data_IF_823716497922
#
_entry.id   IF_823716497922
#
_cell.length_a   1.000
_cell.length_b   1.000
_cell.length_c   1.000
_cell.angle_alpha   90.00
_cell.angle_beta   90.00
_cell.angle_gamma   90.00
#
_symmetry.space_group_name_H-M   'P 1'
#
loop_
_entity.id
_entity.type
_entity.pdbx_description
1 polymer ?
#
# COMPACT_ATOMS: atom_id res chain seq x y z
N UNK A 1 34.91 -16.88 34.25
CA UNK A 1 33.65 -17.83 34.33
C UNK A 1 33.61 -16.51 32.86
N UNK A 2 33.35 -17.18 31.73
CA UNK A 2 33.09 -15.58 30.64
C UNK A 2 31.27 -15.96 29.92
N UNK A 3 31.26 -14.99 30.45
CA UNK A 3 29.51 -15.22 29.92
C UNK A 3 29.26 -15.81 28.19
N UNK A 4 28.01 -16.43 28.07
CA UNK A 4 27.83 -16.80 26.69
C UNK A 4 27.49 -15.79 26.16
N UNK A 5 28.65 -15.18 24.89
CA UNK A 5 28.64 -14.77 24.07
C UNK A 5 27.11 -14.93 23.29
N UNK A 6 25.98 -14.06 23.08
CA UNK A 6 25.27 -14.21 22.44
C UNK A 6 25.22 -13.88 21.00
N UNK A 7 24.67 -15.03 20.42
CA UNK A 7 24.72 -14.92 18.96
C UNK A 7 23.97 -14.24 18.37
N UNK A 8 24.26 -13.30 17.17
CA UNK A 8 23.39 -11.96 16.80
C UNK A 8 21.97 -12.85 16.57
N UNK A 9 21.40 -11.56 16.95
CA UNK A 9 19.67 -12.44 16.59
C UNK A 9 19.70 -11.89 14.97
N UNK A 10 19.09 -12.48 14.29
CA UNK A 10 18.55 -12.54 13.30
C UNK A 10 17.22 -11.39 12.88
N UNK A 11 17.20 -10.77 12.12
CA UNK A 11 15.90 -9.91 11.63
C UNK A 11 14.95 -10.68 11.66
N UNK A 12 13.61 -10.16 12.34
CA UNK A 12 12.25 -11.38 12.40
C UNK A 12 11.48 -10.56 10.85
N UNK A 13 11.04 -11.62 10.21
CA UNK A 13 10.48 -11.94 9.27
C UNK A 13 9.10 -12.28 9.16
N UNK A 14 7.87 -12.35 8.72
CA UNK A 14 6.60 -12.76 9.00
C UNK A 14 6.22 -12.78 7.59
N UNK A 15 5.60 -14.13 7.47
CA UNK A 15 5.03 -14.43 5.82
C UNK A 15 3.42 -14.09 5.96
N UNK A 16 3.13 -12.96 5.08
CA UNK A 16 1.93 -12.27 5.26
C UNK A 16 0.87 -12.57 3.77
N UNK A 17 -0.40 -12.75 3.97
CA UNK A 17 -0.72 -13.56 2.94
C UNK A 17 -2.46 -12.61 3.27
N UNK A 18 -2.97 -11.64 1.69
CA UNK A 18 -4.65 -11.14 1.76
C UNK A 18 -5.10 -12.88 1.52
N UNK A 19 -6.10 -12.57 2.05
CA UNK A 19 -7.45 -13.78 1.08
C UNK A 19 -8.35 -12.56 1.11
N UNK A 20 -8.84 -12.60 -0.61
CA UNK A 20 -9.64 -11.70 -1.25
C UNK A 20 -11.16 -13.25 -1.94
N UNK A 21 -12.36 -12.85 -1.89
CA UNK A 21 -13.21 -13.64 -2.14
C UNK A 21 -14.00 -12.97 -3.30
N UNK A 22 -13.74 -11.81 -3.50
CA UNK A 22 -14.59 -11.33 -4.94
C UNK A 22 -13.59 -10.67 -6.03
N UNK A 23 -14.36 -11.07 -7.05
CA UNK A 23 -13.26 -10.06 -8.28
C UNK A 23 -13.04 -9.07 -8.75
N UNK A 24 -14.03 -8.42 -7.78
CA UNK A 24 -13.62 -6.72 -7.68
C UNK A 24 -12.35 -6.33 -7.19
N UNK A 25 -12.24 -7.12 -6.04
CA UNK A 25 -11.26 -6.58 -5.24
C UNK A 25 -9.81 -7.02 -5.55
N UNK A 26 -10.05 -8.16 -6.26
CA UNK A 26 -8.66 -8.91 -7.39
C UNK A 26 -8.48 -8.10 -8.26
N UNK A 27 -9.56 -7.30 -8.91
CA UNK A 27 -9.17 -6.16 -9.69
C UNK A 27 -8.27 -4.99 -9.98
N UNK A 28 -8.63 -4.86 -7.99
CA UNK A 28 -7.74 -3.49 -7.23
C UNK A 28 -6.52 -3.94 -7.42
N UNK A 29 -6.22 -5.17 -6.61
CA UNK A 29 -5.11 -5.66 -6.63
C UNK A 29 -3.81 -5.51 -7.48
N UNK A 30 -4.45 -6.14 -8.61
CA UNK A 30 -3.86 -5.98 -10.03
C UNK A 30 -3.69 -4.71 -10.35
N UNK A 31 -4.83 -4.45 -10.77
CA UNK A 31 -5.15 -3.01 -11.77
C UNK A 31 -5.06 -2.88 -13.07
N UNK A 32 -5.23 -2.30 -13.98
CA UNK A 32 -5.07 -2.80 -15.44
C UNK A 32 -4.07 -2.59 -16.44
N UNK A 33 -3.47 -2.97 -16.95
CA UNK A 33 -2.48 -2.73 -17.70
C UNK A 33 -2.89 -1.70 -19.18
N UNK A 34 -1.84 -0.71 -19.50
CA UNK A 34 -1.95 0.19 -20.92
C UNK A 34 -2.92 -0.88 -21.99
N UNK A 35 -3.76 -0.49 -22.36
CA UNK A 35 -4.34 -1.01 -23.80
C UNK A 35 -4.92 -0.76 -25.02
N UNK A 36 -4.24 0.01 -26.02
CA UNK A 36 -4.99 0.59 -27.33
C UNK A 36 -5.08 1.68 -26.82
N UNK A 37 -6.14 2.57 -26.64
CA UNK A 37 -5.90 4.01 -26.48
C UNK A 37 -6.85 4.00 -24.58
N UNK A 38 -6.73 2.85 -23.80
CA UNK A 38 -7.23 2.80 -22.52
C UNK A 38 -5.50 2.70 -21.51
N UNK A 39 -6.01 3.94 -20.93
CA UNK A 39 -4.71 4.23 -19.86
C UNK A 39 -4.50 2.89 -18.90
N UNK A 40 -3.52 3.13 -18.21
CA UNK A 40 -3.20 2.27 -17.16
C UNK A 40 -3.73 2.25 -15.92
N UNK A 41 -4.44 1.57 -15.25
CA UNK A 41 -4.66 1.95 -13.67
C UNK A 41 -4.11 1.00 -12.64
N UNK A 42 -3.19 1.79 -12.10
CA UNK A 42 -2.63 1.32 -11.17
C UNK A 42 -3.38 0.73 -9.87
N UNK A 43 -2.92 -1.09 -9.53
CA UNK A 43 -3.84 -1.47 -8.56
C UNK A 43 -2.97 -1.75 -7.42
N UNK A 44 -3.35 -1.95 -6.22
CA UNK A 44 -2.63 -1.54 -5.14
C UNK A 44 -1.35 -2.65 -4.90
N UNK A 45 -0.82 -3.91 -5.76
CA UNK A 45 0.44 -3.99 -5.44
C UNK A 45 1.62 -2.72 -5.92
N UNK A 46 1.10 -2.56 -7.83
CA UNK A 46 1.78 -1.08 -7.64
C UNK A 46 2.17 0.17 -7.04
N UNK A 47 0.71 0.59 -6.33
CA UNK A 47 0.69 1.62 -5.36
C UNK A 47 2.04 0.89 -3.79
N UNK A 48 1.97 0.05 -3.39
CA UNK A 48 2.64 -0.57 -2.39
C UNK A 48 4.14 -0.03 -3.00
N UNK A 49 4.54 -0.58 -3.85
CA UNK A 49 6.27 -0.51 -4.43
C UNK A 49 6.38 1.05 -4.39
N UNK A 50 5.71 1.95 -5.17
CA UNK A 50 5.66 3.27 -4.83
C UNK A 50 5.76 3.85 -3.71
N UNK A 51 4.83 3.61 -2.86
CA UNK A 51 5.03 4.10 -1.06
C UNK A 51 6.47 3.43 -0.62
N UNK A 52 6.53 2.05 -1.09
CA UNK A 52 7.60 1.53 -0.79
C UNK A 52 9.10 2.52 -0.92
N UNK A 53 9.04 3.42 -2.17
CA UNK A 53 9.73 3.95 -2.66
C UNK A 53 9.97 5.04 -1.90
N UNK A 54 8.88 5.59 -1.86
CA UNK A 54 8.32 6.97 -0.90
C UNK A 54 9.36 7.05 0.09
N UNK A 55 8.71 6.00 0.98
CA UNK A 55 9.35 5.79 2.34
C UNK A 55 10.93 5.60 2.27
N UNK A 56 11.54 5.09 1.58
CA UNK A 56 13.00 4.97 1.20
C UNK A 56 13.52 6.35 1.49
N UNK A 57 13.17 7.06 0.35
CA UNK A 57 13.42 8.58 -0.27
C UNK A 57 13.35 9.56 0.94
N UNK A 58 11.95 9.21 1.71
CA UNK A 58 12.06 9.79 3.27
C UNK A 58 13.01 9.55 4.10
N UNK A 59 13.32 8.71 4.57
CA UNK A 59 14.63 7.83 5.06
C UNK A 59 15.94 8.57 4.98
N UNK A 60 15.74 8.74 3.56
CA UNK A 60 17.70 10.03 3.35
C UNK A 60 16.98 11.39 3.56
N UNK A 61 15.89 11.77 4.27
CA UNK A 61 16.17 12.80 4.68
C UNK A 61 15.51 13.93 3.30
N UNK A 62 14.54 13.13 2.47
CA UNK A 62 14.28 14.09 1.42
C UNK A 62 12.56 14.46 1.78
N UNK A 63 12.81 15.84 1.86
CA UNK A 63 11.50 16.20 2.35
C UNK A 63 10.16 16.74 1.51
N UNK A 64 10.37 16.73 0.16
CA UNK A 64 9.53 16.29 -0.85
C UNK A 64 8.98 14.45 -0.41
N UNK A 65 9.68 13.58 -0.52
CA UNK A 65 8.93 12.93 -0.31
C UNK A 65 8.44 12.51 1.32
N UNK A 66 8.91 13.73 2.02
CA UNK A 66 8.03 13.32 3.49
C UNK A 66 6.46 14.14 2.84
N UNK A 67 6.76 15.44 2.00
CA UNK A 67 5.53 15.64 1.65
C UNK A 67 4.67 14.93 0.70
N UNK A 68 5.04 13.83 0.01
CA UNK A 68 4.24 13.14 -0.37
C UNK A 68 3.81 12.19 0.57
N UNK A 69 4.33 11.32 1.73
CA UNK A 69 3.76 10.83 2.65
C UNK A 69 2.78 11.34 3.57
N UNK A 70 2.58 12.69 3.62
CA UNK A 70 1.58 13.91 4.22
C UNK A 70 0.23 13.49 3.14
N UNK A 71 0.54 13.70 2.00
CA UNK A 71 -0.65 13.68 1.08
C UNK A 71 -1.19 12.37 0.46
N UNK A 72 -0.25 11.29 0.83
CA UNK A 72 -0.85 9.60 0.60
C UNK A 72 -1.79 9.53 2.32
N UNK A 73 -0.94 9.58 2.91
CA UNK A 73 -2.34 9.66 4.75
C UNK A 73 -3.42 10.76 4.34
N UNK A 74 -3.40 11.65 4.17
CA UNK A 74 -4.82 12.64 4.12
C UNK A 74 -5.81 12.01 3.09
N UNK A 75 -5.42 11.17 1.86
CA UNK A 75 -6.02 10.90 0.79
C UNK A 75 -6.19 9.17 1.34
N UNK A 76 -5.44 8.53 2.73
CA UNK A 76 -6.09 7.28 3.03
C UNK A 76 -7.20 7.59 4.16
N UNK A 77 -6.56 8.79 4.77
CA UNK A 77 -7.71 8.87 6.16
C UNK A 77 -9.00 9.55 4.90
N UNK A 78 -9.60 9.47 4.28
CA UNK A 78 -10.30 10.25 3.16
C UNK A 78 -10.94 8.96 2.30
N UNK A 79 -10.12 8.34 2.15
CA UNK A 79 -10.44 7.08 1.40
C UNK A 79 -11.29 6.07 2.33
N UNK A 80 -10.84 6.30 3.91
CA UNK A 80 -11.56 5.55 4.90
C UNK A 80 -12.30 5.83 5.39
N UNK A 81 -13.12 6.92 5.38
CA UNK A 81 -14.18 7.58 5.78
C UNK A 81 -15.14 7.19 4.48
N UNK A 82 -14.88 7.48 3.83
CA UNK A 82 -15.45 7.17 2.12
C UNK A 82 -16.19 5.40 2.14
N UNK A 83 -15.19 4.84 2.58
CA UNK A 83 -15.71 3.39 2.55
C UNK A 83 -16.61 2.77 4.31
N UNK A 84 -16.47 3.63 5.02
CA UNK A 84 -17.08 3.51 6.13
C UNK A 84 -18.61 4.24 5.84
N UNK A 85 -18.55 5.18 5.03
CA UNK A 85 -19.88 5.39 4.78
C UNK A 85 -20.71 4.73 3.95
N UNK A 86 -20.15 3.86 3.05
CA UNK A 86 -20.48 3.01 2.18
C UNK A 86 -21.17 1.74 2.98
N UNK A 87 -20.31 1.68 3.82
CA UNK A 87 -20.40 0.15 4.96
C UNK A 87 -21.96 0.67 5.70
N UNK A 88 -22.14 1.42 6.14
CA UNK A 88 -23.14 1.90 6.96
C UNK A 88 -24.35 2.16 6.32
N UNK A 89 -24.54 2.83 5.26
CA UNK A 89 -25.39 2.48 4.08
C UNK A 89 -26.08 1.01 3.95
N UNK A 90 -24.79 -0.22 3.67
CA UNK A 90 -25.03 -1.58 3.51
C UNK A 90 -25.25 -1.89 5.30
N UNK A 91 -25.18 -1.70 5.92
CA UNK A 91 -25.27 -1.89 7.19
C UNK A 91 -27.16 -1.97 7.57
N UNK A 92 -27.81 -0.44 7.06
CA UNK A 92 -28.82 -0.28 7.48
C UNK A 92 -29.77 -1.09 6.36
N UNK A 93 -29.48 -0.94 5.31
CA UNK A 93 -29.86 -2.15 4.05
C UNK A 93 -29.99 -3.67 4.40
N UNK A 94 -29.28 -4.04 5.40
CA UNK A 94 -28.84 -5.47 5.59
C UNK A 94 -29.94 -5.94 7.26
N UNK A 95 -30.32 -4.25 8.18
CA UNK A 95 -31.04 -4.27 9.49
C UNK A 95 -33.00 -4.69 8.49
N UNK A 96 -32.90 -4.50 7.42
CA UNK A 96 -34.38 -4.39 6.61
C UNK A 96 -34.42 -6.16 6.77
N UNK A 97 -33.79 -6.91 6.73
CA UNK A 97 -34.06 -8.69 6.46
C UNK A 97 -35.11 -8.82 7.99
N UNK A 98 -36.04 -9.88 7.55
CA UNK A 98 -36.65 -10.30 8.81
C UNK A 98 -36.02 -10.51 9.90
N UNK A 99 -36.28 -10.37 11.26
CA UNK A 99 -35.71 -11.16 12.30
C UNK A 99 -35.66 -12.64 12.67
N UNK A 100 -36.26 -13.49 11.63
CA UNK A 100 -36.48 -14.71 11.58
C UNK A 100 -35.34 -15.06 10.87
N UNK A 101 -35.05 -14.24 9.61
CA UNK A 101 -33.80 -14.68 8.86
C UNK A 101 -32.43 -14.10 9.61
N UNK A 102 -31.31 -15.70 9.51
CA UNK A 102 -30.29 -14.97 9.63
C UNK A 102 -29.59 -15.19 8.87
N UNK A 103 -28.70 -14.14 8.12
CA UNK A 103 -27.85 -13.82 7.06
C UNK A 103 -26.08 -14.01 7.46
N UNK A 104 -26.01 -15.16 6.72
CA UNK A 104 -24.19 -15.97 7.44
C UNK A 104 -23.23 -15.24 6.37
N UNK A 105 -22.24 -15.56 6.89
CA UNK A 105 -21.21 -14.18 5.77
C UNK A 105 -21.06 -14.95 4.22
N UNK A 106 -21.36 -13.97 3.37
CA UNK A 106 -21.21 -14.80 1.54
C UNK A 106 -19.44 -14.58 1.47
N UNK A 107 -19.12 -16.34 1.47
CA UNK A 107 -17.65 -16.52 1.54
C UNK A 107 -17.47 -16.64 0.35
N UNK A 108 -16.58 -16.80 -0.21
CA UNK A 108 -16.05 -17.76 -1.35
C UNK A 108 -15.14 -19.17 -1.17
N UNK A 109 -16.05 -20.37 -1.89
CA UNK A 109 -15.09 -21.67 -1.84
C UNK A 109 -14.38 -21.94 -1.89
N UNK A 110 -13.29 -21.31 -3.17
CA UNK A 110 -11.90 -21.13 -3.61
C UNK A 110 -11.55 -19.58 -3.31
N UNK A 111 -11.19 -19.11 -2.14
CA UNK A 111 -10.71 -17.51 -2.44
C UNK A 111 -9.35 -17.66 -3.06
N UNK A 112 -8.96 -16.43 -3.66
CA UNK A 112 -7.64 -16.20 -3.77
C UNK A 112 -6.38 -15.67 -2.42
N UNK A 113 -5.66 -16.15 -2.51
CA UNK A 113 -4.68 -15.98 -1.58
C UNK A 113 -3.20 -15.71 -2.03
N UNK A 114 -3.17 -14.33 -1.49
CA UNK A 114 -2.05 -13.14 -2.25
C UNK A 114 -0.74 -13.32 -1.39
N UNK A 115 0.21 -13.19 -1.97
CA UNK A 115 1.66 -12.57 -1.15
C UNK A 115 1.27 -11.37 -0.85
N UNK A 116 2.06 -11.01 0.48
CA UNK A 116 1.76 -9.50 1.40
C UNK A 116 3.51 -9.41 1.10
N UNK A 117 3.59 -8.10 0.61
CA UNK A 117 5.29 -7.56 0.81
C UNK A 117 5.17 -6.10 0.70
N UNK A 118 4.87 -6.06 1.87
CA UNK A 118 4.66 -4.12 2.40
C UNK A 118 6.00 -4.11 3.26
N UNK A 119 6.52 -2.84 3.22
CA UNK A 119 7.78 -2.47 3.70
C UNK A 119 7.18 -1.14 4.64
N UNK A 120 6.30 -0.23 3.95
CA UNK A 120 5.48 0.72 4.49
C UNK A 120 4.46 0.92 5.40
N UNK A 121 4.28 1.67 6.12
CA UNK A 121 3.58 1.52 7.16
C UNK A 121 1.44 2.16 6.18
N UNK A 122 2.16 3.08 5.62
CA UNK A 122 0.84 3.19 4.59
C UNK A 122 0.68 1.88 4.08
N UNK A 123 1.56 1.56 3.19
CA UNK A 123 1.31 0.35 2.16
C UNK A 123 0.11 -0.78 2.91
N UNK A 124 0.09 -1.00 4.27
CA UNK A 124 -0.42 -1.69 4.90
C UNK A 124 -1.88 -1.23 4.96
N UNK A 125 -1.75 0.15 5.45
CA UNK A 125 -3.68 0.90 5.77
C UNK A 125 -3.85 0.73 3.95
N UNK A 126 -3.46 0.85 3.27
CA UNK A 126 -4.52 1.01 1.63
C UNK A 126 -4.36 -0.73 1.77
N UNK A 127 -3.89 -1.63 2.04
CA UNK A 127 -4.10 -2.91 2.01
C UNK A 127 -5.75 -3.27 3.17
N UNK A 128 -5.64 -2.59 4.16
CA UNK A 128 -6.82 -2.87 4.98
C UNK A 128 -7.54 -2.41 4.34
N UNK A 129 -7.50 -1.07 3.59
CA UNK A 129 -8.71 -0.55 2.74
C UNK A 129 -9.46 -1.38 1.77
N UNK A 130 -8.68 -1.85 0.92
CA UNK A 130 -8.59 -3.05 0.13
C UNK A 130 -9.57 -4.63 0.60
N UNK A 131 -9.25 -4.88 1.53
CA UNK A 131 -9.59 -5.96 2.64
C UNK A 131 -11.28 -5.54 3.31
N UNK A 132 -11.30 -4.13 3.20
CA UNK A 132 -12.67 -3.68 3.75
C UNK A 132 -13.57 -3.28 2.72
N UNK A 133 -13.24 -3.43 1.30
CA UNK A 133 -13.70 -3.30 0.22
C UNK A 133 -13.81 -4.34 -0.05
N UNK A 134 -13.29 -5.61 0.19
CA UNK A 134 -13.56 -7.06 -0.64
C UNK A 134 -15.18 -7.64 0.59
N UNK A 135 -14.90 -7.22 2.05
CA UNK A 135 -15.99 -7.04 2.92
C UNK A 135 -17.41 -6.72 2.27
N UNK A 136 -17.15 -5.27 1.78
CA UNK A 136 -18.47 -4.85 1.55
C UNK A 136 -18.91 -5.25 0.08
N UNK A 137 -17.86 -5.50 -0.58
CA UNK A 137 -18.58 -6.31 -1.87
C UNK A 137 -19.38 -7.55 -1.68
N UNK A 138 -18.93 -8.50 -0.80
CA UNK A 138 -19.34 -9.67 -0.25
C UNK A 138 -20.60 -9.20 0.27
N UNK A 139 -20.78 -8.18 1.51
CA UNK A 139 -22.11 -8.31 1.64
C UNK A 139 -23.12 -7.44 1.14
N UNK A 140 -22.43 -6.66 0.09
CA UNK A 140 -23.54 -6.03 -1.28
C UNK A 140 -24.18 -7.16 -2.09
N UNK A 141 -23.32 -7.83 -2.17
CA UNK A 141 -23.74 -9.42 -3.14
C UNK A 141 -24.80 -9.96 -2.24
N UNK A 142 -24.80 -10.31 -0.83
CA UNK A 142 -25.45 -10.75 -0.48
C UNK A 142 -27.13 -10.10 -0.05
N UNK A 143 -26.82 -8.91 -0.37
CA UNK A 143 -28.14 -8.61 -0.09
C UNK A 143 -28.65 -8.08 -1.52
N UNK A 144 -27.88 -8.02 -2.51
CA UNK A 144 -28.96 -7.93 -3.43
C UNK A 144 -29.60 -9.40 -3.90
N UNK A 145 -28.65 -10.45 -3.59
CA UNK A 145 -29.14 -11.74 -3.69
C UNK A 145 -30.33 -12.13 -2.72
N UNK A 146 -30.25 -11.46 -1.48
CA UNK A 146 -32.03 -11.50 -0.82
C UNK A 146 -32.73 -10.69 -0.98
N UNK A 147 -32.53 -9.93 -2.20
CA UNK A 147 -33.70 -8.91 -2.33
C UNK A 147 -33.75 -7.66 -1.35
N UNK A 148 -32.64 -7.10 -0.34
CA UNK A 148 -32.71 -6.03 0.23
C UNK A 148 -32.15 -4.56 -0.62
N UNK A 149 -31.61 -4.95 -1.43
CA UNK A 149 -31.24 -3.92 -2.18
C UNK A 149 -31.32 -4.43 -3.97
N UNK A 150 -31.48 -3.19 -4.59
CA UNK A 150 -31.49 -3.72 -6.05
C UNK A 150 -30.48 -3.61 -6.73
N UNK A 151 -30.51 -4.34 -8.10
CA UNK A 151 -29.24 -4.15 -8.73
C UNK A 151 -28.29 -2.76 -9.12
N UNK A 152 -29.15 -1.47 -9.71
CA UNK A 152 -28.29 -0.81 -9.99
C UNK A 152 -28.06 -0.17 -8.39
N UNK A 153 -28.24 -0.23 -7.23
CA UNK A 153 -28.05 -0.20 -6.23
C UNK A 153 -26.89 -0.91 -5.54
N UNK A 154 -26.56 -1.99 -6.03
CA UNK A 154 -25.59 -2.68 -5.65
C UNK A 154 -24.70 -2.26 -6.89
N UNK A 155 -24.76 -1.57 -8.16
CA UNK A 155 -23.69 -1.53 -8.90
C UNK A 155 -22.84 -0.12 -8.69
N UNK A 156 -23.69 0.92 -8.11
CA UNK A 156 -23.46 2.01 -7.95
C UNK A 156 -21.96 1.39 -6.40
N UNK A 157 -22.63 0.78 -5.32
CA UNK A 157 -21.88 1.11 -4.05
C UNK A 157 -20.42 0.15 -4.50
N UNK A 158 -20.39 -0.83 -5.50
CA UNK A 158 -19.17 -1.06 -5.92
C UNK A 158 -18.08 -0.32 -6.51
N UNK A 159 -18.80 0.51 -7.75
CA UNK A 159 -18.57 1.13 -8.47
C UNK A 159 -17.81 2.27 -7.47
N UNK A 160 -18.72 3.13 -6.55
CA UNK A 160 -18.06 3.88 -5.58
C UNK A 160 -17.49 3.61 -4.64
N UNK A 161 -17.22 2.70 -4.12
CA UNK A 161 -15.63 1.95 -3.37
C UNK A 161 -14.45 1.64 -4.15
N UNK A 162 -14.96 0.86 -5.03
CA UNK A 162 -13.71 0.77 -6.31
C UNK A 162 -13.00 2.21 -6.86
N UNK A 163 -14.22 3.06 -6.70
CA UNK A 163 -13.38 4.77 -7.26
C UNK A 163 -12.39 5.16 -6.38
N UNK A 164 -12.93 5.20 -5.17
CA UNK A 164 -12.25 5.78 -3.91
C UNK A 164 -10.77 5.15 -3.92
N UNK A 165 -10.81 3.32 -4.05
CA UNK A 165 -9.32 2.89 -3.81
C UNK A 165 -8.37 3.20 -5.62
N UNK A 166 -9.34 3.26 -6.45
CA UNK A 166 -7.96 3.54 -7.50
C UNK A 166 -7.74 5.15 -7.16
N UNK A 167 -8.91 6.46 -7.24
CA UNK A 167 -8.63 7.13 -6.85
C UNK A 167 -7.02 7.64 -6.02
N UNK A 168 -7.10 6.67 -4.67
CA UNK A 168 -5.70 6.23 -4.17
C UNK A 168 -4.81 6.33 -4.74
N UNK A 169 -4.72 4.85 -5.08
CA UNK A 169 -3.61 4.21 -6.08
C UNK A 169 -3.59 4.97 -7.19
N UNK A 170 -3.98 5.72 -7.54
CA UNK A 170 -3.12 6.93 -8.89
C UNK A 170 -2.91 7.64 -8.12
N UNK A 171 -3.01 8.23 -6.61
CA UNK A 171 -1.93 9.46 -6.43
C UNK A 171 -0.82 9.19 -6.90
N UNK A 172 0.31 8.19 -6.29
CA UNK A 172 1.26 7.84 -6.35
C UNK A 172 2.12 7.65 -7.67
N UNK A 173 1.38 7.63 -8.65
CA UNK A 173 1.75 7.52 -10.38
C UNK A 173 2.70 8.46 -10.84
N UNK A 174 2.36 9.64 -10.25
CA UNK A 174 2.96 10.57 -10.70
C UNK A 174 4.52 11.61 -9.47
N UNK A 175 4.52 10.57 -9.06
CA UNK A 175 5.96 10.84 -7.93
C UNK A 175 7.23 10.34 -8.58
N UNK A 176 8.06 11.49 -8.18
CA UNK A 176 9.15 11.44 -8.83
C UNK A 176 9.87 11.65 -7.91
N UNK A 177 11.47 11.01 -7.56
CA UNK A 177 12.53 11.24 -6.53
C UNK A 177 13.06 12.62 -6.99
N UNK A 178 13.16 13.21 -6.06
CA UNK A 178 13.55 14.79 -5.69
C UNK A 178 15.47 14.63 -6.18
N UNK A 179 15.83 13.52 -5.30
CA UNK A 179 17.36 13.47 -4.92
C UNK A 179 18.14 14.02 -3.94
N UNK A 180 17.35 15.28 -3.52
CA UNK A 180 17.68 16.53 -2.74
C UNK A 180 17.07 15.96 -1.13
N UNK A 181 18.42 16.53 0.10
CA UNK A 181 18.10 15.94 1.09
C UNK A 181 18.31 17.85 1.75
N UNK A 182 17.39 17.28 3.15
CA UNK A 182 17.28 19.11 3.82
C UNK A 182 18.48 19.61 3.85
N UNK A 183 19.56 18.91 3.93
CA UNK A 183 21.34 19.89 4.18
C UNK A 183 20.80 20.47 2.67
N UNK A 184 20.66 19.69 1.67
CA UNK A 184 21.21 20.39 0.46
C UNK A 184 20.49 21.64 0.01
N UNK A 185 19.43 21.38 0.78
CA UNK A 185 17.95 22.49 0.50
C UNK A 185 18.50 23.95 1.63
N UNK A 186 19.44 23.66 2.63
CA UNK A 186 19.70 24.10 3.65
C UNK A 186 20.97 25.34 3.28
N UNK A 187 21.91 24.31 2.42
CA UNK A 187 23.19 25.45 1.91
C UNK A 187 22.73 25.81 0.57
N UNK A 188 21.35 25.60 0.09
CA UNK A 188 21.25 26.09 -1.27
C UNK A 188 21.67 25.92 -2.72
N UNK A 189 22.11 24.68 -2.58
CA UNK A 189 23.09 24.11 -3.66
C UNK A 189 21.94 24.07 -5.07
N UNK A 190 23.31 23.90 -5.81
CA UNK A 190 22.55 23.28 -7.36
C UNK A 190 21.98 22.40 -7.51
N UNK A 191 21.59 21.38 -6.51
CA UNK A 191 20.57 20.45 -6.60
C UNK A 191 19.14 20.92 -6.08
N UNK A 192 19.49 21.81 -4.58
CA UNK A 192 18.06 22.12 -4.17
C UNK A 192 17.55 23.41 -5.38
N UNK A 193 17.90 23.81 -6.35
CA UNK A 193 17.64 24.72 -6.83
C UNK A 193 16.99 24.15 -8.00
N UNK A 194 17.27 23.55 -8.59
CA UNK A 194 16.71 22.24 -9.61
C UNK A 194 15.97 21.73 -8.82
N UNK A 195 15.82 21.24 -7.83
CA UNK A 195 14.08 20.75 -7.18
C UNK A 195 13.32 21.37 -6.82
N UNK A 196 13.39 22.78 -6.89
CA UNK A 196 13.04 23.45 -6.39
C UNK A 196 12.00 24.10 -7.97
N UNK A 197 12.95 24.38 -8.97
CA UNK A 197 12.34 24.72 -10.28
C UNK A 197 11.36 23.13 -10.73
N UNK A 198 11.93 22.27 -10.29
CA UNK A 198 11.14 20.47 -10.63
C UNK A 198 9.94 20.90 -10.27
N UNK A 199 9.68 20.24 -9.00
CA UNK A 199 8.95 20.36 -7.73
C UNK A 199 7.84 21.15 -6.91
N UNK A 200 8.30 22.48 -7.20
CA UNK A 200 7.75 23.62 -6.55
C UNK A 200 8.60 23.59 -4.64
N UNK A 201 8.04 25.18 -4.45
CA UNK A 201 8.68 25.39 -3.28
C UNK A 201 7.27 24.57 -1.93
N UNK A 202 8.34 23.90 -1.02
CA UNK A 202 7.56 22.97 -0.44
C UNK A 202 6.97 24.21 0.94
N UNK A 203 6.40 24.07 1.96
CA UNK A 203 5.85 24.75 3.59
C UNK A 203 7.38 24.67 4.47
N UNK A 204 7.80 25.58 4.65
CA UNK A 204 8.38 25.82 5.92
C UNK A 204 8.49 24.12 7.23
N UNK A 205 7.19 24.03 7.52
CA UNK A 205 7.07 23.29 8.57
C UNK A 205 7.74 21.70 7.65
N UNK A 206 7.62 21.62 6.65
CA UNK A 206 8.13 20.14 5.83
C UNK A 206 9.42 20.18 5.14
N UNK A 207 10.36 21.48 5.51
CA UNK A 207 11.66 21.28 5.39
C UNK A 207 12.27 21.29 6.56
N UNK A 208 11.81 22.08 7.41
CA UNK A 208 12.46 21.61 9.26
C UNK A 208 12.45 20.28 9.52
N UNK A 209 11.13 19.78 9.05
CA UNK A 209 10.76 18.36 9.36
C UNK A 209 10.05 18.38 10.62
N UNK A 210 9.33 19.38 11.37
CA UNK A 210 8.25 19.97 12.10
C UNK A 210 6.95 19.55 11.72
N UNK A 211 6.86 19.06 10.71
CA UNK A 211 5.34 18.79 9.88
C UNK A 211 5.51 17.14 9.25
N UNK A 212 5.32 16.51 9.68
CA UNK A 212 5.34 14.91 8.60
C UNK A 212 4.50 13.93 8.98
N UNK A 213 4.04 13.00 8.24
CA UNK A 213 3.21 11.65 8.70
C UNK A 213 3.69 11.20 9.82
N UNK A 214 2.30 10.50 10.31
CA UNK A 214 2.35 9.40 11.54
C UNK A 214 3.34 8.84 11.28
N UNK A 215 3.59 8.12 10.18
CA UNK A 215 4.18 6.96 10.14
C UNK A 215 5.49 6.96 9.01
N UNK A 216 5.96 8.02 8.59
CA UNK A 216 7.10 8.61 8.69
C UNK A 216 8.24 7.89 9.32
N UNK A 217 9.42 7.63 8.35
CA UNK A 217 10.43 6.97 8.63
C UNK A 217 11.46 7.77 9.30
N UNK A 218 12.07 7.66 10.78
CA UNK A 218 12.60 8.30 11.49
C UNK A 218 13.94 9.47 11.05
N UNK A 219 13.99 10.67 11.25
CA UNK A 219 14.97 11.31 10.21
C UNK A 219 16.20 10.56 10.74
N UNK A 220 17.08 10.29 9.79
CA UNK A 220 18.95 9.68 9.81
C UNK A 220 19.29 11.41 10.41
N UNK A 221 19.72 11.67 11.70
CA UNK A 221 20.16 12.78 12.02
C UNK A 221 21.53 12.23 11.61
N UNK A 222 22.43 13.21 10.87
CA UNK A 222 23.71 13.01 10.88
C UNK A 222 24.60 13.14 11.98
N UNK A 223 25.43 11.94 12.05
CA UNK A 223 25.78 11.68 13.70
C UNK A 223 27.17 12.18 13.45
N UNK A 224 28.37 12.77 14.46
CA UNK A 224 29.39 13.74 14.85
C UNK A 224 30.79 13.57 13.32
N UNK A 225 30.40 11.78 13.15
CA UNK A 225 31.57 11.46 12.18
C UNK A 225 30.74 11.05 11.00
N UNK A 226 31.33 11.69 10.01
CA UNK A 226 30.35 11.05 8.67
C UNK A 226 31.05 10.03 7.66
N UNK A 227 30.38 8.93 8.30
CA UNK A 227 30.86 7.70 8.30
C UNK A 227 29.33 6.72 8.24
N UNK A 228 28.70 6.86 7.03
CA UNK A 228 27.31 6.04 6.62
C UNK A 228 27.83 5.07 6.66
N UNK A 229 27.55 3.73 7.96
CA UNK A 229 27.29 1.83 7.50
C UNK A 229 26.28 1.97 6.40
N UNK A 230 26.57 2.01 5.61
CA UNK A 230 25.13 1.53 4.80
C UNK A 230 25.27 -0.10 4.41
N UNK A 231 24.72 -0.61 5.59
CA UNK A 231 24.44 -2.27 5.03
C UNK A 231 23.61 -2.57 4.07
N UNK A 232 24.31 -3.35 3.05
CA UNK A 232 23.46 -3.52 1.54
C UNK A 232 22.28 -4.27 2.15
N UNK A 233 21.06 -3.72 1.69
CA UNK A 233 20.19 -4.19 1.40
C UNK A 233 20.33 -5.25 -0.16
N UNK A 234 19.94 -6.73 0.21
CA UNK A 234 20.10 -7.86 -0.09
C UNK A 234 18.43 -7.59 -1.95
N UNK A 235 18.63 -6.99 -3.22
CA UNK A 235 18.32 -6.75 -3.96
C UNK A 235 17.06 -8.40 -4.06
N UNK A 236 15.80 -8.41 -4.21
CA UNK A 236 15.09 -9.62 -4.17
C UNK A 236 15.04 -9.92 -5.53
N UNK A 237 16.14 -9.71 -6.50
CA UNK A 237 16.20 -10.52 -7.92
C UNK A 237 17.51 -11.80 -7.79
N UNK A 238 17.98 -11.57 -7.06
CA UNK A 238 19.15 -12.44 -6.54
C UNK A 238 18.47 -13.96 -6.32
N UNK A 239 17.25 -14.55 -5.70
CA UNK A 239 17.18 -15.44 -5.02
C UNK A 239 16.01 -16.28 -6.48
N UNK A 240 15.74 -16.18 -7.34
CA UNK A 240 15.04 -16.86 -8.45
C UNK A 240 15.67 -17.69 -9.28
N UNK A 241 16.96 -17.61 -9.37
CA UNK A 241 18.12 -18.12 -10.35
C UNK A 241 18.69 -19.57 -9.92
N UNK A 242 18.25 -19.69 -8.13
CA UNK A 242 18.92 -20.65 -8.18
C UNK A 242 18.04 -21.98 -7.74
N UNK A 243 16.94 -21.98 -7.73
CA UNK A 243 16.05 -22.90 -7.62
C UNK A 243 15.44 -24.07 -8.47
N UNK A 244 16.24 -23.81 -9.90
CA UNK A 244 16.09 -24.89 -11.36
C UNK A 244 17.41 -25.43 -11.81
N UNK A 245 18.19 -26.46 -10.68
CA UNK A 245 18.76 -27.50 -11.18
C UNK A 245 19.35 -28.10 -10.07
N UNK A 246 18.16 -29.26 -9.91
CA UNK A 246 18.59 -30.37 -9.28
C UNK A 246 18.11 -31.55 -10.28
N UNK A 247 19.08 -32.54 -11.13
CA UNK A 247 18.35 -33.39 -11.86
C UNK A 247 17.55 -34.76 -10.90
N UNK A 248 16.43 -34.31 -11.68
CA UNK A 248 15.77 -36.00 -11.45
C UNK A 248 16.34 -37.25 -12.00
N UNK A 249 16.63 -38.12 -10.42
CA UNK A 249 16.97 -39.50 -10.85
C UNK A 249 16.26 -40.80 -11.95
N UNK A 250 16.83 -41.55 -12.43
CA UNK A 250 15.91 -42.55 -13.72
C UNK A 250 15.40 -43.68 -12.86
N UNK A 251 14.38 -43.71 -13.51
CA UNK A 251 13.76 -44.88 -12.68
C UNK A 251 14.37 -45.65 -13.50
N UNK A 252 14.38 -47.09 -13.20
CA UNK A 252 14.61 -48.32 -13.59
C UNK A 252 13.91 -49.54 -13.39
N UNK A 253 13.55 -50.33 -13.96
CA UNK A 253 12.23 -51.19 -14.60
C UNK A 253 11.83 -52.39 -13.32
#
# INVERSE_FOLDING_TARGET
MALPTHAPLGSLRSQMQLTLHTHHAIRLWHGRLPSGHLHGILGLNGFVAQVNRIHRDAAQDDPYADAWLLRIEAKLDTARAELLDLRAQLSDALTQAPAALQLGDNLNLAPVQLPVTVNAPLGFLALYLLADYDELARRALLAQHTALIDPPTLERWLEDGAHVLRSLFSLVQTYRTSGVCRNDIAAGNAKALHAREQFGELPQPILDGSQRARHAPPLRRPGPNGQGNAAPVPNATEVLDKATTEPVPPCTP
#
